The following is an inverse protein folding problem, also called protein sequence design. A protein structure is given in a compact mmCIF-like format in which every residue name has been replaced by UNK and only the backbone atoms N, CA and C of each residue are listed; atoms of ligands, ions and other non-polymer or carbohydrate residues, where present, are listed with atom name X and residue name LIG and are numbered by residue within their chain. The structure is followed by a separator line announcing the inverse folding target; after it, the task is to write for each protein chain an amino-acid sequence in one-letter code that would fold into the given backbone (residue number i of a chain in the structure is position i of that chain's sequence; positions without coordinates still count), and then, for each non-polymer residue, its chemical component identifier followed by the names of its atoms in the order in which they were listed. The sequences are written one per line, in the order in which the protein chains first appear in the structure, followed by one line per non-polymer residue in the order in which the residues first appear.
data_IF_113306266557
#
_entry.id   IF_113306266557
#
_cell.length_a   1.000
_cell.length_b   1.000
_cell.length_c   1.000
_cell.angle_alpha   90.00
_cell.angle_beta   90.00
_cell.angle_gamma   90.00
#
_symmetry.space_group_name_H-M   'P 1'
#
loop_
_entity.id
_entity.type
_entity.pdbx_description
1 polymer ?
#
# COMPACT_ATOMS: atom_id res chain seq x y z
N UNK A 1 -3.27 34.00 8.76
CA UNK A 1 -4.44 34.44 7.49
C UNK A 1 -3.17 34.75 6.98
N UNK A 2 -2.70 34.51 5.71
CA UNK A 2 -2.71 34.62 4.12
C UNK A 2 -2.33 33.34 3.90
N UNK A 3 -3.43 33.41 2.85
CA UNK A 3 -3.90 32.05 1.55
C UNK A 3 -2.32 32.61 0.46
N UNK A 4 -1.72 31.70 0.01
CA UNK A 4 -1.51 32.28 -1.17
C UNK A 4 -1.54 31.00 -2.40
N UNK A 5 -2.09 31.05 -3.67
CA UNK A 5 -2.84 30.19 -4.52
C UNK A 5 -1.44 29.74 -5.14
N UNK A 6 -1.56 28.23 -5.40
CA UNK A 6 -0.90 27.53 -6.50
C UNK A 6 0.51 27.11 -6.00
N UNK A 7 0.78 26.37 -5.75
CA UNK A 7 2.12 25.34 -5.42
C UNK A 7 1.84 24.07 -5.53
N UNK A 8 2.32 23.56 -6.95
CA UNK A 8 2.08 22.26 -7.00
C UNK A 8 3.10 21.88 -6.60
N UNK A 9 2.99 20.77 -5.50
CA UNK A 9 3.89 19.87 -4.99
C UNK A 9 4.60 18.70 -5.57
N UNK A 10 5.58 18.86 -6.34
CA UNK A 10 6.52 17.96 -7.47
C UNK A 10 7.44 17.16 -6.97
N UNK A 11 6.94 16.48 -5.92
CA UNK A 11 7.81 15.26 -5.41
C UNK A 11 8.96 14.47 -6.92
N UNK A 12 9.66 14.89 -7.65
CA UNK A 12 10.84 13.83 -8.31
C UNK A 12 11.75 13.58 -7.23
N UNK A 13 11.51 12.46 -7.34
CA UNK A 13 12.34 11.64 -6.79
C UNK A 13 13.60 11.62 -7.27
N UNK A 14 14.32 12.43 -7.24
CA UNK A 14 15.73 12.73 -8.33
C UNK A 14 16.94 13.48 -7.29
N UNK A 15 17.70 12.72 -6.78
CA UNK A 15 18.88 12.93 -6.07
C UNK A 15 19.46 14.06 -6.34
N UNK A 16 18.82 15.57 -6.29
CA UNK A 16 19.60 16.78 -6.47
C UNK A 16 20.18 17.23 -5.01
N UNK A 17 21.22 17.08 -4.71
CA UNK A 17 21.97 17.43 -3.61
C UNK A 17 22.14 19.43 -3.89
N UNK A 18 21.41 19.59 -2.68
CA UNK A 18 21.76 20.63 -2.42
C UNK A 18 22.22 20.73 -0.57
N UNK A 19 23.44 21.15 -1.36
CA UNK A 19 24.35 21.22 0.07
C UNK A 19 23.96 22.89 0.59
N UNK A 20 23.55 22.80 1.10
CA UNK A 20 23.39 23.56 2.23
C UNK A 20 23.94 23.55 3.53
N UNK A 21 24.98 24.07 4.38
CA UNK A 21 25.78 23.82 5.60
C UNK A 21 24.61 24.54 6.58
N UNK A 22 23.84 24.06 7.11
CA UNK A 22 23.29 24.13 8.84
C UNK A 22 23.89 22.98 9.08
N UNK A 23 24.52 23.23 10.47
CA UNK A 23 24.94 21.91 11.70
C UNK A 23 23.02 21.41 12.01
N UNK A 24 23.24 20.46 11.84
CA UNK A 24 22.88 19.19 12.67
C UNK A 24 21.10 19.17 13.44
N UNK A 25 20.48 19.42 13.23
CA UNK A 25 18.83 18.87 13.18
C UNK A 25 18.55 17.70 12.35
N UNK A 26 18.67 16.39 12.24
CA UNK A 26 17.87 15.31 11.95
C UNK A 26 16.46 15.49 12.61
N UNK A 27 15.63 16.03 11.77
CA UNK A 27 14.61 16.06 11.19
C UNK A 27 14.15 14.54 11.21
N UNK A 28 13.88 14.16 12.34
CA UNK A 28 13.39 12.10 12.61
C UNK A 28 11.99 12.58 11.79
N UNK A 29 11.83 11.92 10.80
CA UNK A 29 10.30 11.36 10.20
C UNK A 29 10.04 10.78 11.41
N UNK A 30 8.63 10.93 11.33
CA UNK A 30 7.39 10.28 12.19
C UNK A 30 6.58 9.56 10.92
N UNK A 31 6.91 8.07 11.55
CA UNK A 31 5.96 6.88 10.41
C UNK A 31 5.13 6.00 11.69
N UNK A 32 4.31 5.61 11.04
CA UNK A 32 2.74 5.07 11.57
C UNK A 32 2.59 4.02 10.62
N UNK A 33 2.91 2.81 10.95
CA UNK A 33 2.56 1.53 10.43
C UNK A 33 1.30 0.97 10.67
N UNK A 34 0.00 0.38 9.41
CA UNK A 34 -0.89 0.15 9.78
C UNK A 34 -1.29 -1.08 9.00
N UNK A 35 -1.14 -2.59 9.39
CA UNK A 35 -1.17 -3.61 9.24
C UNK A 35 -2.82 -4.11 9.57
N UNK A 36 -2.79 -5.38 8.77
CA UNK A 36 -3.98 -5.99 8.82
C UNK A 36 -4.72 -6.64 7.46
N UNK A 37 -5.91 -7.31 7.41
CA UNK A 37 -5.92 -8.21 6.54
C UNK A 37 -6.82 -6.95 5.73
N UNK A 38 -7.37 -8.14 4.61
CA UNK A 38 -8.16 -7.16 3.37
C UNK A 38 -9.81 -6.86 4.16
N UNK A 39 -10.02 -5.36 3.92
CA UNK A 39 -11.43 -5.08 4.04
C UNK A 39 -11.52 -4.53 5.89
N UNK A 40 -10.41 -4.41 6.42
CA UNK A 40 -10.20 -4.11 7.61
C UNK A 40 -10.37 -2.40 8.10
N UNK A 41 -11.08 -2.15 6.79
CA UNK A 41 -10.92 -0.44 6.86
C UNK A 41 -9.71 0.23 6.73
N UNK A 42 -8.17 -0.55 7.13
CA UNK A 42 -6.93 0.41 6.77
C UNK A 42 -6.80 1.72 5.99
N UNK A 43 -7.39 1.56 4.59
CA UNK A 43 -7.02 2.54 3.79
C UNK A 43 -8.03 3.76 4.29
N UNK A 44 -9.11 3.76 4.71
CA UNK A 44 -9.82 4.63 5.07
C UNK A 44 -9.47 5.23 6.71
N UNK A 45 -9.22 4.68 7.43
CA UNK A 45 -8.57 5.25 8.77
C UNK A 45 -7.15 5.93 8.53
N UNK A 46 -6.36 4.91 7.78
CA UNK A 46 -5.01 5.73 7.48
C UNK A 46 -4.81 7.22 6.37
N UNK A 47 -5.82 7.31 5.11
CA UNK A 47 -6.29 8.58 4.90
C UNK A 47 -6.67 9.68 5.67
N UNK A 48 -7.78 8.94 6.77
CA UNK A 48 -8.40 9.84 7.64
C UNK A 48 -6.70 10.98 8.48
N UNK A 49 -5.90 10.00 9.21
CA UNK A 49 -5.35 10.29 9.81
C UNK A 49 -3.99 11.12 9.60
N UNK A 50 -3.87 10.84 8.03
CA UNK A 50 -2.94 11.52 7.40
C UNK A 50 -3.35 13.01 6.93
N UNK A 51 -4.48 13.23 6.87
CA UNK A 51 -5.49 14.77 6.52
C UNK A 51 -5.14 15.30 7.63
N UNK A 52 -5.32 14.94 8.70
CA UNK A 52 -5.49 15.64 10.34
C UNK A 52 -3.99 15.73 11.07
N UNK A 53 -3.38 14.89 10.52
CA UNK A 53 -1.49 15.16 10.88
C UNK A 53 -1.13 16.12 10.01
N UNK A 54 -0.91 16.01 8.87
CA UNK A 54 -0.65 16.62 7.83
C UNK A 54 0.38 15.82 7.49
N UNK A 55 -0.04 14.19 7.28
CA UNK A 55 1.25 13.03 6.85
C UNK A 55 1.09 12.99 5.56
N UNK A 56 1.64 12.25 4.87
CA UNK A 56 1.99 11.97 3.59
C UNK A 56 1.05 10.20 4.07
N UNK A 57 0.14 10.08 3.34
CA UNK A 57 -0.81 8.85 3.07
C UNK A 57 0.03 7.99 1.96
N UNK A 58 0.73 6.61 2.50
CA UNK A 58 1.04 5.89 1.30
C UNK A 58 0.27 4.20 1.26
N UNK A 59 -0.57 3.80 0.31
CA UNK A 59 -1.15 2.74 -0.10
C UNK A 59 0.10 1.98 -0.38
N UNK A 60 0.86 1.16 0.03
CA UNK A 60 1.73 -0.16 -0.43
C UNK A 60 0.82 -0.97 -0.91
N UNK A 61 -0.36 -0.75 -1.26
CA UNK A 61 -1.58 -1.86 -1.79
C UNK A 61 -1.20 -1.53 -3.10
N UNK A 62 -1.60 -0.17 -3.46
CA UNK A 62 -1.54 0.32 -4.34
C UNK A 62 -0.23 -0.16 -5.68
N UNK A 63 1.01 0.15 -4.90
CA UNK A 63 2.26 0.06 -5.78
C UNK A 63 2.21 -1.64 -5.84
N UNK A 64 1.79 -2.31 -5.00
CA UNK A 64 1.82 -4.39 -6.03
C UNK A 64 0.69 -4.43 -6.63
N UNK A 65 -0.32 -3.38 -7.23
CA UNK A 65 -1.41 -3.66 -7.87
C UNK A 65 -0.60 -3.36 -9.34
N UNK A 66 0.22 -1.58 -9.21
CA UNK A 66 0.80 -1.31 -10.43
C UNK A 66 1.79 -2.34 -11.01
N UNK A 67 2.48 -3.01 -9.96
CA UNK A 67 3.32 -4.10 -10.37
C UNK A 67 2.51 -4.85 -11.06
N UNK A 68 1.46 -5.49 -10.03
CA UNK A 68 0.99 -6.61 -10.75
C UNK A 68 -0.01 -5.99 -12.78
N UNK A 69 -0.30 -5.02 -12.86
CA UNK A 69 -0.84 -4.39 -13.89
C UNK A 69 0.06 -4.50 -15.11
N UNK A 70 1.08 -4.28 -14.68
CA UNK A 70 2.21 -4.50 -15.66
C UNK A 70 2.75 -5.94 -16.00
N UNK A 71 2.69 -6.66 -14.75
CA UNK A 71 2.91 -7.82 -15.57
C UNK A 71 1.80 -8.95 -16.22
N UNK A 72 0.80 -8.30 -16.09
CA UNK A 72 -0.93 -8.55 -16.80
C UNK A 72 -0.79 -7.43 -18.32
N UNK A 73 -0.25 -6.62 -18.66
CA UNK A 73 -0.30 -6.21 -19.23
C UNK A 73 0.91 -6.94 -20.71
N UNK A 74 1.72 -6.82 -19.83
CA UNK A 74 2.96 -7.80 -20.44
C UNK A 74 3.23 -9.21 -21.01
N UNK A 75 1.32 -10.00 -20.14
CA UNK A 75 1.38 -11.24 -20.12
C UNK A 75 2.89 -11.80 -19.42
N UNK A 76 3.51 -11.58 -18.56
CA UNK A 76 4.67 -12.12 -17.62
C UNK A 76 4.25 -13.56 -17.40
N UNK A 77 4.59 -14.57 -17.49
CA UNK A 77 4.41 -15.79 -16.64
C UNK A 77 5.44 -15.57 -15.66
N UNK A 78 4.84 -15.59 -14.51
CA UNK A 78 4.52 -15.38 -12.95
C UNK A 78 5.33 -16.92 -12.34
N UNK A 79 5.32 -18.05 -13.12
CA UNK A 79 6.20 -18.96 -12.54
C UNK A 79 7.71 -19.05 -13.13
N UNK A 80 7.66 -18.43 -14.21
CA UNK A 80 9.23 -18.47 -14.45
C UNK A 80 10.03 -17.00 -14.49
N UNK A 81 10.72 -16.98 -13.16
CA UNK A 81 11.42 -16.32 -12.35
C UNK A 81 12.54 -15.27 -12.95
N UNK A 82 12.86 -15.75 -14.27
CA UNK A 82 13.41 -14.90 -15.22
C UNK A 82 12.76 -14.17 -15.74
N UNK A 83 11.35 -14.28 -16.22
CA UNK A 83 10.64 -13.01 -16.64
C UNK A 83 10.02 -12.15 -15.50
N UNK A 84 9.85 -12.63 -14.20
CA UNK A 84 9.55 -12.07 -13.19
C UNK A 84 10.56 -10.63 -13.25
N UNK A 85 12.12 -11.12 -13.09
CA UNK A 85 12.85 -10.43 -12.87
C UNK A 85 13.57 -9.31 -13.89
N UNK A 86 13.20 -9.86 -15.32
CA UNK A 86 13.49 -8.89 -16.17
C UNK A 86 11.85 -8.05 -16.03
N UNK A 87 10.30 -8.44 -15.28
CA UNK A 87 9.83 -7.32 -15.21
C UNK A 87 9.98 -6.29 -14.18
N UNK A 88 10.85 -7.01 -13.02
CA UNK A 88 10.91 -6.10 -12.05
C UNK A 88 12.03 -5.14 -12.65
N UNK A 89 13.13 -5.07 -13.55
CA UNK A 89 13.93 -4.30 -14.14
C UNK A 89 13.29 -3.43 -14.83
N UNK A 90 12.28 -3.74 -15.48
CA UNK A 90 11.79 -3.11 -16.55
C UNK A 90 10.96 -1.75 -16.12
N UNK A 91 10.30 -2.31 -14.51
CA UNK A 91 9.29 -1.25 -14.35
C UNK A 91 9.85 -0.05 -13.56
N UNK A 92 9.71 1.15 -13.40
CA UNK A 92 9.48 2.21 -12.59
C UNK A 92 8.36 2.64 -12.02
N UNK A 93 8.32 2.56 -10.55
CA UNK A 93 6.68 3.47 -10.21
C UNK A 93 7.26 4.74 -9.02
N UNK A 94 6.69 5.47 -9.67
CA UNK A 94 6.84 6.82 -8.78
C UNK A 94 5.46 7.24 -8.12
N UNK A 95 5.74 7.77 -7.05
CA UNK A 95 4.16 7.94 -6.05
C UNK A 95 4.52 9.56 -6.17
N UNK A 96 3.74 10.02 -6.79
CA UNK A 96 2.85 11.52 -6.33
C UNK A 96 2.03 11.80 -5.48
N UNK A 97 1.35 13.19 -5.25
CA UNK A 97 0.40 13.70 -4.71
C UNK A 97 0.06 14.74 -5.28
N UNK A 98 -0.97 14.53 -5.51
CA UNK A 98 -2.58 16.00 -6.18
C UNK A 98 -3.47 16.02 -5.24
N UNK A 99 -3.48 17.12 -4.85
CA UNK A 99 -5.47 17.60 -4.17
C UNK A 99 -5.51 16.38 -3.03
N UNK A 100 -4.07 16.23 -2.09
CA UNK A 100 -4.15 15.33 -1.23
C UNK A 100 -4.28 13.70 -1.87
N UNK A 101 -4.46 13.41 -2.93
CA UNK A 101 -4.47 12.08 -3.18
C UNK A 101 -3.32 11.26 -3.69
N UNK A 102 -2.83 9.72 -3.12
CA UNK A 102 -1.65 9.13 -3.79
C UNK A 102 -2.19 8.89 -5.47
N UNK A 103 -1.17 9.36 -6.29
CA UNK A 103 -1.24 8.88 -7.99
C UNK A 103 -0.03 8.32 -7.71
N UNK A 104 -0.27 6.67 -8.19
CA UNK A 104 0.69 5.69 -9.06
C UNK A 104 1.12 5.80 -10.11
N UNK A 105 2.20 6.33 -10.94
CA UNK A 105 2.79 6.65 -11.77
C UNK A 105 4.12 5.35 -12.33
N UNK A 106 3.15 4.41 -13.03
CA UNK A 106 3.89 3.45 -13.86
C UNK A 106 4.56 3.70 -15.26
N UNK A 107 6.04 3.41 -15.20
CA UNK A 107 6.62 4.17 -16.34
C UNK A 107 5.95 5.06 -17.20
N UNK A 108 5.83 6.34 -16.19
CA UNK A 108 5.46 7.42 -16.57
C UNK A 108 4.11 8.02 -16.92
N UNK A 109 3.22 6.26 -16.77
CA UNK A 109 1.63 6.53 -17.14
C UNK A 109 0.96 7.16 -15.31
N UNK A 110 -0.11 7.58 -15.17
CA UNK A 110 -1.11 7.29 -14.31
C UNK A 110 -1.74 6.09 -14.13
N UNK A 111 -1.87 5.35 -13.51
CA UNK A 111 -2.24 4.52 -13.67
C UNK A 111 -3.84 3.88 -12.25
N UNK A 112 -3.89 5.11 -11.56
CA UNK A 112 -5.14 4.90 -10.36
C UNK A 112 -6.50 4.44 -11.03
N UNK A 113 -6.89 4.48 -11.82
CA UNK A 113 -7.91 4.12 -12.72
C UNK A 113 -8.00 2.61 -13.12
N UNK A 114 -6.76 1.98 -13.70
CA UNK A 114 -6.54 0.52 -13.94
C UNK A 114 -6.25 -0.42 -12.84
N UNK A 115 -5.94 0.23 -12.12
CA UNK A 115 -5.58 -0.70 -10.60
C UNK A 115 -6.37 -1.49 -9.59
N UNK A 116 -7.73 -1.34 -9.71
CA UNK A 116 -8.47 -1.49 -8.99
C UNK A 116 -9.71 -2.47 -9.68
N UNK A 117 -9.20 -3.50 -10.41
CA UNK A 117 -9.73 -4.00 -11.32
C UNK A 117 -9.65 -5.62 -10.40
N UNK A 118 -10.38 -6.33 -10.14
CA UNK A 118 -10.46 -8.14 -9.68
C UNK A 118 -9.00 -8.84 -10.29
N UNK A 119 -8.79 -8.72 -11.29
CA UNK A 119 -7.85 -9.67 -12.04
C UNK A 119 -7.02 -8.80 -11.45
N UNK A 120 -6.22 -7.25 -11.36
CA UNK A 120 -5.16 -6.44 -10.90
C UNK A 120 -4.92 -7.00 -9.39
N UNK A 121 -6.03 -7.40 -8.82
CA UNK A 121 -6.27 -7.29 -7.47
C UNK A 121 -5.66 -8.54 -6.89
N UNK A 122 -6.21 -9.73 -7.57
CA UNK A 122 -5.95 -11.45 -7.53
C UNK A 122 -4.60 -11.51 -7.90
N UNK A 123 -4.21 -10.65 -9.04
CA UNK A 123 -2.55 -11.26 -9.68
C UNK A 123 -1.76 -10.54 -8.20
N UNK A 124 -1.86 -8.78 -7.61
CA UNK A 124 -1.75 -8.36 -6.61
C UNK A 124 -1.26 -9.39 -5.53
N UNK A 125 -1.97 -10.02 -4.98
CA UNK A 125 -2.10 -10.88 -3.83
C UNK A 125 -0.98 -12.10 -4.17
N UNK A 126 -1.10 -12.32 -5.64
CA UNK A 126 0.08 -13.86 -5.86
C UNK A 126 1.82 -13.20 -6.23
N UNK A 127 1.86 -12.23 -6.52
CA UNK A 127 3.38 -11.30 -7.26
C UNK A 127 3.54 -11.17 -5.42
N UNK A 128 2.63 -10.86 -4.44
CA UNK A 128 3.30 -10.13 -3.16
C UNK A 128 4.36 -11.18 -2.47
N UNK A 129 3.98 -12.65 -3.06
CA UNK A 129 4.86 -13.64 -2.36
C UNK A 129 5.93 -13.95 -2.99
N UNK A 130 6.44 -13.04 -4.05
CA UNK A 130 7.51 -13.21 -4.95
C UNK A 130 8.74 -12.35 -4.26
N UNK A 131 9.52 -12.89 -4.08
CA UNK A 131 10.90 -12.06 -3.06
C UNK A 131 11.64 -10.86 -4.37
N UNK A 132 11.45 -10.57 -5.46
CA UNK A 132 12.34 -10.28 -6.59
C UNK A 132 11.39 -8.64 -6.76
N UNK A 133 9.82 -9.12 -6.47
CA UNK A 133 8.71 -8.04 -6.57
C UNK A 133 8.73 -7.10 -5.20
N UNK A 134 8.98 -7.93 -4.12
CA UNK A 134 9.13 -7.50 -2.57
C UNK A 134 10.63 -6.37 -2.47
N UNK A 135 11.83 -7.58 -2.88
CA UNK A 135 13.11 -5.94 -2.65
C UNK A 135 12.54 -4.98 -3.72
N UNK A 136 12.04 -4.69 -4.95
CA UNK A 136 11.51 -4.07 -5.74
C UNK A 136 10.75 -2.79 -5.26
N UNK A 137 10.04 -3.11 -4.06
CA UNK A 137 8.71 -2.15 -3.50
C UNK A 137 9.62 -1.64 -2.75
N UNK A 138 10.56 -2.61 -1.47
CA UNK A 138 10.88 -1.89 -0.50
C UNK A 138 11.17 -1.05 -0.65
N UNK A 139 12.47 -0.65 -1.30
CA UNK A 139 13.26 0.44 -1.43
C UNK A 139 12.62 1.68 -1.77
N UNK A 140 11.87 1.48 -2.25
CA UNK A 140 10.36 2.68 -2.80
C UNK A 140 9.88 2.61 -1.21
N UNK A 141 9.22 1.80 -0.25
CA UNK A 141 8.16 2.33 0.86
C UNK A 141 9.39 2.84 1.71
N UNK A 142 10.44 2.55 1.77
CA UNK A 142 11.31 3.34 3.10
C UNK A 142 11.77 4.76 2.67
N UNK A 143 12.20 4.95 1.47
CA UNK A 143 12.53 6.03 1.22
C UNK A 143 11.48 7.14 1.22
N UNK A 144 10.31 6.86 0.80
CA UNK A 144 8.96 7.64 0.73
C UNK A 144 9.41 8.10 2.66
N UNK A 145 9.30 6.68 3.36
CA UNK A 145 9.42 6.90 5.02
C UNK A 145 10.46 7.62 5.63
N UNK A 146 11.49 7.50 4.84
CA UNK A 146 12.56 8.42 5.19
C UNK A 146 12.58 9.82 5.10
N UNK A 147 11.74 10.00 4.49
CA UNK A 147 12.06 11.76 3.15
C UNK A 147 10.70 12.58 3.76
N UNK A 148 9.79 11.90 4.72
CA UNK A 148 8.63 12.83 5.34
C UNK A 148 7.97 11.97 6.25
N UNK A 149 6.77 12.52 7.05
CA UNK A 149 6.27 11.93 7.88
C UNK A 149 5.01 11.08 7.00
N UNK A 150 4.85 9.59 7.87
CA UNK A 150 4.52 9.32 6.80
C UNK A 150 3.19 8.34 7.48
N UNK A 151 2.27 7.96 6.87
CA UNK A 151 0.98 6.97 7.41
C UNK A 151 0.87 5.89 6.45
N UNK A 152 1.53 4.58 6.37
CA UNK A 152 2.02 3.60 5.83
C UNK A 152 0.85 2.40 5.61
N UNK A 153 -0.28 2.06 5.29
CA UNK A 153 -0.79 0.86 5.44
C UNK A 153 -1.09 -0.59 4.36
N UNK A 154 -1.09 -1.22 4.74
CA UNK A 154 -0.52 -2.92 3.95
C UNK A 154 -0.55 -4.06 5.17
N UNK A 155 0.23 -4.74 5.04
CA UNK A 155 0.35 -6.15 5.33
C UNK A 155 1.14 -6.82 6.47
N UNK A 156 2.28 -5.99 6.09
CA UNK A 156 3.57 -6.27 6.91
C UNK A 156 4.88 -4.88 7.21
N UNK A 157 4.01 -4.14 7.29
CA UNK A 157 4.59 -2.54 7.54
C UNK A 157 4.96 -2.48 8.87
N UNK A 158 4.66 -2.68 9.94
CA UNK A 158 5.50 -2.41 10.74
C UNK A 158 6.22 -4.13 11.77
N UNK A 159 6.15 -5.01 10.69
CA UNK A 159 6.92 -5.98 10.77
C UNK A 159 8.39 -6.21 9.69
N UNK A 160 8.18 -5.37 8.78
CA UNK A 160 9.06 -6.02 7.85
C UNK A 160 9.15 -4.67 6.78
N UNK A 161 8.38 -4.00 6.48
CA UNK A 161 8.95 -2.65 5.89
C UNK A 161 9.61 -1.50 6.69
N UNK A 162 8.64 -1.09 7.85
CA UNK A 162 9.31 -0.32 8.65
C UNK A 162 9.60 -0.74 9.71
N UNK A 163 10.29 -1.61 10.91
CA UNK A 163 10.16 -2.57 11.63
C UNK A 163 10.44 -1.65 12.53
N UNK A 164 11.08 -0.18 12.68
CA UNK A 164 11.48 0.52 13.93
C UNK A 164 10.08 1.30 13.63
N UNK A 165 8.83 1.90 12.96
CA UNK A 165 7.97 2.71 12.86
C UNK A 165 7.63 3.20 14.60
N UNK A 166 7.64 4.63 14.39
CA UNK A 166 6.91 5.12 15.56
C UNK A 166 5.65 4.56 16.48
N UNK A 167 4.76 4.56 15.55
CA UNK A 167 3.53 4.63 15.82
C UNK A 167 3.41 2.81 15.04
N UNK A 168 2.56 1.24 15.48
CA UNK A 168 2.36 0.16 14.95
C UNK A 168 1.35 -0.15 15.41
N UNK A 169 -0.52 0.00 14.57
CA UNK A 169 -1.19 -0.47 14.41
C UNK A 169 -1.46 -1.52 13.76
N UNK A 170 -2.36 -2.32 14.13
CA UNK A 170 -2.59 -4.04 13.86
C UNK A 170 -4.41 -3.52 13.56
N UNK A 171 -5.38 -3.38 12.43
CA UNK A 171 -6.25 -3.19 12.38
C UNK A 171 -6.85 -4.69 11.80
N UNK A 172 -7.51 -5.14 12.49
CA UNK A 172 -8.60 -6.20 12.14
C UNK A 172 -10.59 -6.13 12.68
N UNK A 173 -10.76 -7.24 11.75
CA UNK A 173 -12.31 -7.40 11.74
C UNK A 173 -12.81 -8.72 11.12
N UNK A 174 -13.70 -9.02 11.96
CA UNK A 174 -14.21 -10.58 11.37
C UNK A 174 -14.19 -10.70 9.89
N UNK A 175 -14.82 -11.59 9.19
CA UNK A 175 -14.03 -12.13 7.94
C UNK A 175 -15.56 -11.74 7.20
N UNK A 176 -16.66 -12.30 8.22
CA UNK A 176 -17.91 -12.11 6.83
C UNK A 176 -18.15 -10.45 7.67
N UNK A 177 -17.82 -9.69 8.72
CA UNK A 177 -18.05 -8.47 8.52
C UNK A 177 -17.35 -7.88 7.28
N UNK A 178 -16.14 -8.46 7.46
CA UNK A 178 -15.07 -7.63 5.83
C UNK A 178 -15.58 -8.09 4.40
N UNK A 179 -16.06 -9.10 4.87
CA UNK A 179 -17.13 -9.37 3.27
C UNK A 179 -18.05 -8.71 2.68
N UNK A 180 -18.79 -8.47 4.36
CA UNK A 180 -20.21 -7.48 3.44
C UNK A 180 -19.73 -6.19 3.28
N UNK A 181 -18.65 -5.54 3.80
CA UNK A 181 -17.93 -4.28 3.88
C UNK A 181 -17.85 -4.46 1.95
N UNK A 182 -17.28 -5.45 1.25
CA UNK A 182 -16.62 -5.58 0.11
C UNK A 182 -17.79 -5.49 -0.46
N UNK A 183 -19.16 -6.51 -0.17
CA UNK A 183 -19.97 -6.92 -0.82
C UNK A 183 -20.77 -5.80 -1.59
N UNK A 184 -21.44 -4.93 -0.02
CA UNK A 184 -21.99 -3.73 -0.62
C UNK A 184 -21.13 -2.52 -1.43
N UNK A 185 -19.60 -2.27 -1.43
CA UNK A 185 -18.44 -1.84 -2.47
C UNK A 185 -18.92 -2.44 -4.14
N UNK A 186 -19.49 -3.57 -3.81
CA UNK A 186 -19.25 -4.48 -5.19
C UNK A 186 -20.58 -3.75 -6.04
N UNK A 187 -21.85 -3.83 -5.39
CA UNK A 187 -23.15 -4.17 -5.21
C UNK A 187 -23.35 -2.44 -6.09
N UNK A 188 -22.52 -1.58 -5.14
CA UNK A 188 -22.52 0.31 -5.34
C UNK A 188 -22.50 0.03 -6.89
N UNK A 189 -20.72 -0.28 -6.83
CA UNK A 189 -20.63 -0.33 -8.06
C UNK A 189 -20.85 -1.13 -9.38
N UNK A 190 -21.86 -1.85 -9.29
CA UNK A 190 -23.27 -2.53 -10.39
C UNK A 190 -22.14 -3.91 -10.53
N UNK A 191 -21.39 -4.27 -10.03
CA UNK A 191 -20.48 -5.90 -10.03
C UNK A 191 -21.19 -6.51 -9.69
N UNK A 192 -21.43 -7.99 -10.19
CA UNK A 192 -22.56 -8.69 -10.28
C UNK A 192 -21.79 -9.74 -9.04
N UNK A 193 -22.09 -10.07 -8.02
CA UNK A 193 -21.11 -10.95 -7.23
C UNK A 193 -22.59 -11.38 -5.67
N UNK A 194 -21.92 -12.73 -5.25
CA UNK A 194 -22.51 -12.85 -4.00
C UNK A 194 -21.89 -12.92 -2.26
N UNK A 195 -22.77 -12.36 -1.95
CA UNK A 195 -21.61 -12.40 -0.32
C UNK A 195 -20.91 -13.26 -0.27
N UNK A 196 -21.23 -15.22 -0.48
CA UNK A 196 -20.96 -16.00 -0.35
C UNK A 196 -19.62 -16.03 -0.95
N UNK A 197 -19.54 -15.60 -1.92
CA UNK A 197 -18.28 -15.80 -2.97
C UNK A 197 -17.50 -14.77 -2.62
N UNK A 198 -18.02 -13.41 -2.31
CA UNK A 198 -16.96 -12.40 -1.54
C UNK A 198 -16.31 -13.14 -0.17
N UNK A 199 -17.07 -13.50 0.81
CA UNK A 199 -16.54 -14.09 2.15
C UNK A 199 -15.55 -15.46 1.58
N UNK A 200 -15.54 -16.12 0.54
CA UNK A 200 -14.90 -17.08 0.27
C UNK A 200 -13.46 -16.55 -0.06
N UNK A 201 -13.56 -15.35 -0.62
CA UNK A 201 -11.77 -14.64 -1.54
C UNK A 201 -11.49 -14.22 -0.49
N UNK A 202 -12.55 -13.60 0.50
CA UNK A 202 -11.71 -12.76 1.64
C UNK A 202 -11.19 -13.87 2.39
N UNK A 203 -10.96 -14.72 2.89
CA UNK A 203 -11.01 -15.84 3.86
C UNK A 203 -9.62 -16.56 2.94
N UNK A 204 -10.12 -17.33 1.92
CA UNK A 204 -8.82 -17.31 0.80
C UNK A 204 -7.17 -16.24 0.71
N UNK A 205 -7.68 -14.93 0.79
CA UNK A 205 -6.73 -14.16 0.45
C UNK A 205 -6.32 -14.36 1.54
N UNK A 206 -6.57 -14.08 2.89
CA UNK A 206 -6.10 -14.27 4.45
C UNK A 206 -5.26 -15.23 4.51
N UNK A 207 -5.61 -16.37 4.19
CA UNK A 207 -4.61 -17.77 4.57
C UNK A 207 -3.53 -17.42 3.44
N UNK A 208 -3.54 -17.30 1.79
CA UNK A 208 -2.28 -16.97 1.48
C UNK A 208 -1.96 -15.70 1.96
N UNK A 209 -2.39 -14.63 2.83
CA UNK A 209 -1.39 -13.34 3.27
C UNK A 209 -0.53 -13.96 4.85
N UNK A 210 -1.43 -14.58 5.24
CA UNK A 210 -1.07 -15.09 6.69
C UNK A 210 0.31 -16.20 6.48
N UNK A 211 0.38 -17.35 5.36
CA UNK A 211 0.86 -18.14 5.13
C UNK A 211 1.99 -17.99 4.48
N UNK A 212 1.91 -16.62 3.07
CA UNK A 212 3.08 -17.16 2.87
C UNK A 212 4.83 -17.11 3.56
N UNK A 213 5.48 -17.58 2.41
CA UNK A 213 6.93 -17.75 3.30
C UNK A 213 7.63 -16.13 4.25
N UNK A 214 7.48 -15.63 3.17
CA UNK A 214 8.11 -14.01 3.27
C UNK A 214 7.11 -12.80 3.39
N UNK A 215 8.01 -12.38 4.26
CA UNK A 215 6.98 -10.95 5.44
C UNK A 215 5.58 -11.41 4.96
N UNK A 216 5.14 -12.63 6.23
CA UNK A 216 3.33 -12.88 6.61
C UNK A 216 2.65 -12.13 7.00
N UNK A 217 1.53 -11.59 7.10
CA UNK A 217 0.66 -11.19 7.77
C UNK A 217 0.95 -11.70 8.93
N UNK A 218 1.18 -10.87 10.18
CA UNK A 218 1.33 -10.96 11.42
C UNK A 218 1.38 -9.71 12.19
N UNK A 219 0.46 -9.38 13.19
CA UNK A 219 0.45 -8.67 13.93
C UNK A 219 2.01 -8.29 14.57
N UNK A 220 2.81 -7.50 14.38
CA UNK A 220 4.08 -6.71 14.96
C UNK A 220 4.14 -6.63 17.20
N UNK A 221 4.66 -7.14 17.99
CA UNK A 221 4.83 -7.74 18.74
C UNK A 221 4.82 -6.24 19.70
N UNK A 222 4.51 -5.19 19.74
CA UNK A 222 4.77 -3.68 19.44
C UNK A 222 3.79 -3.17 19.12
N UNK A 223 2.77 -3.63 18.50
CA UNK A 223 1.80 -2.99 17.52
C UNK A 223 0.02 -3.26 18.23
N UNK A 224 -0.43 -1.62 18.62
CA UNK A 224 -1.65 -2.10 19.27
C UNK A 224 -2.47 -2.43 17.93
N UNK A 225 -3.65 -3.63 18.45
CA UNK A 225 -4.42 -4.18 18.07
C UNK A 225 -5.87 -3.68 18.24
N UNK A 226 -6.57 -3.19 16.83
CA UNK A 226 -8.28 -2.31 16.59
C UNK A 226 -8.94 -3.10 16.13
N UNK A 227 -9.52 -3.88 16.61
CA UNK A 227 -10.89 -4.44 16.34
C UNK A 227 -12.18 -3.81 15.76
N UNK A 228 -11.94 -3.53 14.48
CA UNK A 228 -13.19 -3.13 13.72
C UNK A 228 -14.36 -3.35 13.43
N UNK A 229 -15.17 -4.52 14.04
CA UNK A 229 -15.88 -5.37 13.51
C UNK A 229 -17.85 -4.68 13.99
N UNK A 230 -17.39 -4.31 15.19
CA UNK A 230 -18.34 -3.13 15.46
C UNK A 230 -18.17 -1.51 14.93
N UNK A 231 -17.32 -1.25 14.61
CA UNK A 231 -17.34 0.22 13.92
C UNK A 231 -17.86 0.58 12.53
N UNK A 232 -18.36 1.55 12.69
CA UNK A 232 -19.16 2.13 10.94
C UNK A 232 -18.45 3.08 10.24
#
# INVERSE_FOLDING_TARGET
IFRLPGQRLIWRAGLRQKQSQSKGMRIMSINVAIDGPAGAGKSTIAKKLAKELDYIYVDTGAMYRAMALYMIEQKTDIQHMDAVRSACDAITIDIRYSDGEQQVILNGRNVNDFIRTEAVSEMSSKISAIPEVRAKLLSLQRSLAAASNVIMDGRDIGTHVLPNADVKIFLTADAHVRALRRYEEFTAKGINCTLENVEREVIERDERDMNRAIAPLKQAEDAVRVDTSQMN
#
